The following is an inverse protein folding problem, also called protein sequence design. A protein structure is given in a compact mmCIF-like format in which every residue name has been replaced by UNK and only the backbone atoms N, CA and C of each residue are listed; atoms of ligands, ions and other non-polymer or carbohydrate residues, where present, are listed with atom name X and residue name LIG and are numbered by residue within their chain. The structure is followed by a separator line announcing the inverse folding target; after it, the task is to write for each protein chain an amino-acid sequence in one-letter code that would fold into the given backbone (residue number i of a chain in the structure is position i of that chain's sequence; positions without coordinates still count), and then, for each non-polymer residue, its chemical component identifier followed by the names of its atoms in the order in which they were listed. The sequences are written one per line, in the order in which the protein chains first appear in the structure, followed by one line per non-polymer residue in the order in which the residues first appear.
data_IF_813537128124
#
_entry.id   IF_813537128124
#
_cell.length_a   1.000
_cell.length_b   1.000
_cell.length_c   1.000
_cell.angle_alpha   90.00
_cell.angle_beta   90.00
_cell.angle_gamma   90.00
#
_symmetry.space_group_name_H-M   'P 1'
#
loop_
_entity.id
_entity.type
_entity.pdbx_description
1 polymer ?
#
# COMPACT_ATOMS: atom_id res chain seq x y z
N UNK A 1 11.56 13.59 6.08
CA UNK A 1 12.67 13.06 5.64
C UNK A 1 13.08 12.31 4.34
N UNK A 2 14.23 12.16 3.78
CA UNK A 2 13.90 11.62 2.27
C UNK A 2 13.90 9.98 2.76
N UNK A 3 13.63 9.09 2.16
CA UNK A 3 13.89 8.06 2.11
C UNK A 3 14.54 7.35 1.58
N UNK A 4 16.24 8.22 2.10
CA UNK A 4 16.88 7.50 1.92
C UNK A 4 17.41 5.98 2.40
N UNK A 5 16.76 5.23 2.79
CA UNK A 5 16.32 4.08 3.26
C UNK A 5 15.70 3.28 2.36
N UNK A 6 15.75 1.78 2.41
CA UNK A 6 15.00 0.67 1.90
C UNK A 6 13.71 0.57 2.69
N UNK A 7 12.69 0.29 1.89
CA UNK A 7 11.41 -0.41 2.52
C UNK A 7 11.37 -1.57 1.55
N UNK A 8 10.45 -2.26 2.18
CA UNK A 8 10.17 -3.81 1.21
C UNK A 8 8.28 -3.11 1.38
N UNK A 9 7.67 -3.19 0.56
CA UNK A 9 6.18 -3.09 0.52
C UNK A 9 5.75 -3.70 -0.32
N UNK A 10 4.64 -4.59 0.55
CA UNK A 10 4.12 -6.24 -0.62
C UNK A 10 2.24 -5.33 -0.23
N UNK A 11 1.35 -5.46 -1.21
CA UNK A 11 0.16 -4.91 -1.08
C UNK A 11 -0.97 -6.12 -1.95
N UNK A 12 -1.87 -6.35 -1.18
CA UNK A 12 -2.87 -6.86 -2.12
C UNK A 12 -4.29 -6.49 -1.98
N UNK A 13 -5.05 -6.54 -2.87
CA UNK A 13 -6.35 -6.03 -2.79
C UNK A 13 -7.54 -6.81 -3.08
N UNK A 14 -8.52 -6.55 -2.76
CA UNK A 14 -9.80 -7.02 -3.48
C UNK A 14 -10.45 -6.35 -3.95
N UNK A 15 -11.18 -6.80 -5.16
CA UNK A 15 -11.94 -6.28 -5.90
C UNK A 15 -13.30 -6.39 -5.39
N UNK A 16 -14.72 -5.78 -6.44
CA UNK A 16 -15.62 -6.16 -5.98
C UNK A 16 -16.38 -7.39 -7.03
N UNK A 17 -16.79 -8.59 -6.43
CA UNK A 17 -16.89 -9.25 -7.75
C UNK A 17 -17.97 -9.03 -8.21
N UNK A 18 -18.82 -8.40 -8.29
CA UNK A 18 -20.34 -7.35 -9.35
C UNK A 18 -18.95 -6.95 -10.60
N UNK A 19 -17.71 -6.52 -9.95
CA UNK A 19 -17.32 -5.59 -10.75
C UNK A 19 -16.31 -6.94 -11.68
N UNK A 20 -15.91 -7.46 -11.27
CA UNK A 20 -15.29 -8.47 -11.82
C UNK A 20 -16.11 -9.82 -12.88
N UNK A 21 -17.43 -9.72 -12.66
CA UNK A 21 -18.49 -10.17 -13.57
C UNK A 21 -18.19 -9.60 -14.75
N UNK A 22 -17.84 -8.13 -14.94
CA UNK A 22 -18.38 -7.27 -15.82
C UNK A 22 -17.03 -6.89 -16.56
N UNK A 23 -16.26 -7.51 -16.45
CA UNK A 23 -14.99 -7.14 -16.98
C UNK A 23 -14.82 -7.40 -18.06
N UNK A 24 -14.77 -6.97 -19.35
CA UNK A 24 -14.50 -7.36 -20.30
C UNK A 24 -13.65 -6.99 -21.58
N UNK A 25 -12.38 -5.75 -20.92
CA UNK A 25 -11.30 -5.28 -21.28
C UNK A 25 -10.57 -5.11 -20.56
N UNK A 26 -8.81 -5.02 -20.43
CA UNK A 26 -8.16 -4.37 -19.90
C UNK A 26 -8.10 -3.20 -18.62
N UNK A 27 -8.90 -2.49 -19.81
CA UNK A 27 -9.36 -0.96 -19.00
C UNK A 27 -9.98 -1.11 -17.88
N UNK A 28 -10.97 -2.16 -18.04
CA UNK A 28 -12.04 -2.77 -17.11
C UNK A 28 -11.39 -3.18 -15.75
N UNK A 29 -10.15 -3.90 -15.64
CA UNK A 29 -9.20 -4.17 -14.43
C UNK A 29 -8.49 -2.77 -13.67
N UNK A 30 -7.89 -3.16 -12.67
CA UNK A 30 -7.53 -2.48 -11.67
C UNK A 30 -5.72 -1.91 -12.28
N UNK A 31 -5.27 -0.97 -12.73
CA UNK A 31 -4.25 -0.81 -13.36
C UNK A 31 -2.99 -0.96 -12.23
N UNK A 32 -2.68 -2.28 -11.72
CA UNK A 32 -1.19 -2.15 -10.73
C UNK A 32 -0.22 -1.30 -10.99
N UNK A 33 0.29 -1.01 -12.32
CA UNK A 33 0.99 0.26 -12.66
C UNK A 33 0.83 1.55 -11.65
N UNK A 34 -0.62 1.93 -11.97
CA UNK A 34 -1.37 2.94 -11.25
C UNK A 34 -1.20 2.90 -9.88
N UNK A 35 -1.27 1.64 -9.05
CA UNK A 35 -1.53 1.47 -8.43
C UNK A 35 0.11 1.74 -7.03
N UNK A 36 0.96 0.97 -8.23
CA UNK A 36 2.45 1.09 -7.96
C UNK A 36 2.90 2.78 -7.85
N UNK A 37 2.44 3.65 -8.81
CA UNK A 37 2.50 4.64 -8.56
C UNK A 37 2.37 5.96 -7.17
N UNK A 38 0.90 5.33 -6.79
CA UNK A 38 0.89 6.10 -5.78
C UNK A 38 1.30 5.73 -4.50
N UNK A 39 1.68 4.29 -4.63
CA UNK A 39 2.37 4.28 -3.33
C UNK A 39 4.09 5.08 -3.47
N UNK A 40 4.13 4.44 -4.52
CA UNK A 40 5.59 5.18 -4.24
C UNK A 40 5.83 6.83 -4.46
N UNK A 41 4.71 7.32 -4.80
CA UNK A 41 4.56 8.88 -4.65
C UNK A 41 4.63 9.09 -3.08
N UNK A 42 3.76 8.21 -2.55
CA UNK A 42 3.40 8.64 -1.15
C UNK A 42 4.76 8.41 -0.10
N UNK A 43 5.85 7.14 -0.68
CA UNK A 43 6.59 6.38 -0.04
C UNK A 43 7.82 7.71 -0.08
N UNK A 44 8.18 8.47 -1.66
CA UNK A 44 9.20 9.60 -2.07
C UNK A 44 8.61 10.97 -1.75
N UNK A 45 7.81 11.26 -1.21
CA UNK A 45 7.64 12.57 -1.28
C UNK A 45 6.97 12.90 0.09
N UNK A 46 6.52 12.21 1.09
CA UNK A 46 5.94 12.90 2.37
C UNK A 46 7.00 12.04 3.00
N UNK A 47 6.87 12.56 4.39
CA UNK A 47 7.54 12.23 5.54
C UNK A 47 6.54 11.55 6.75
N UNK A 48 7.13 10.33 7.58
CA UNK A 48 6.24 10.16 8.40
C UNK A 48 7.19 9.29 9.63
N UNK A 49 6.64 9.89 10.72
CA UNK A 49 7.06 9.38 12.11
C UNK A 49 7.06 7.80 12.00
N UNK A 50 5.84 7.51 11.83
CA UNK A 50 5.21 6.32 12.17
C UNK A 50 5.06 5.68 10.82
N UNK A 51 5.48 4.16 10.61
CA UNK A 51 5.19 3.54 9.59
C UNK A 51 3.43 3.51 9.08
N UNK A 52 3.08 3.06 10.62
CA UNK A 52 1.30 3.40 10.86
C UNK A 52 0.34 4.23 9.55
N UNK A 53 1.13 5.27 9.68
CA UNK A 53 0.74 6.49 9.19
C UNK A 53 0.77 6.58 8.16
N UNK A 54 1.76 5.70 7.47
CA UNK A 54 1.98 5.59 5.67
C UNK A 54 1.24 4.84 5.39
N UNK A 55 0.91 3.71 6.23
CA UNK A 55 0.19 2.27 5.76
C UNK A 55 -1.17 2.79 5.32
N UNK A 56 -1.72 3.78 6.53
CA UNK A 56 -2.70 4.63 6.02
C UNK A 56 -3.30 5.42 5.07
N UNK A 57 -2.21 5.92 4.62
CA UNK A 57 -2.42 7.21 3.67
C UNK A 57 -2.38 6.32 2.62
N UNK A 58 -1.29 5.08 2.47
CA UNK A 58 -1.93 4.42 1.21
C UNK A 58 -2.66 3.58 0.90
N UNK A 59 -3.33 2.62 1.90
CA UNK A 59 -4.50 1.92 1.51
C UNK A 59 -5.65 3.66 1.09
N UNK A 60 -5.81 3.77 1.90
CA UNK A 60 -7.05 5.18 2.03
C UNK A 60 -6.83 5.77 0.32
N UNK A 61 -5.53 6.59 -0.04
CA UNK A 61 -5.55 6.85 -1.38
C UNK A 61 -5.57 5.36 -2.32
N UNK A 62 -5.40 4.63 -2.34
CA UNK A 62 -5.79 3.46 -3.48
C UNK A 62 -6.97 3.20 -3.35
N UNK A 63 -7.82 3.29 -2.29
CA UNK A 63 -9.50 3.25 -2.24
C UNK A 63 -10.03 4.03 -2.86
N UNK A 64 -9.48 5.34 -2.53
CA UNK A 64 -9.96 6.62 -3.08
C UNK A 64 -9.86 6.76 -4.60
N UNK A 65 -8.81 5.91 -5.34
CA UNK A 65 -8.51 6.48 -6.77
C UNK A 65 -9.33 5.28 -7.41
N UNK A 66 -9.38 4.30 -6.72
CA UNK A 66 -9.89 3.02 -7.33
C UNK A 66 -11.42 2.49 -6.57
N UNK A 67 -12.62 2.96 -7.18
CA UNK A 67 -13.85 2.76 -6.31
C UNK A 67 -14.26 0.91 -6.00
N UNK A 68 -13.49 0.05 -7.43
CA UNK A 68 -13.37 -1.36 -7.63
C UNK A 68 -13.12 -1.95 -6.74
N UNK A 69 -12.12 -1.00 -5.83
CA UNK A 69 -11.47 -2.03 -4.90
C UNK A 69 -12.09 -2.17 -3.34
N UNK A 70 -12.42 -3.15 -2.90
CA UNK A 70 -13.23 -3.48 -1.73
C UNK A 70 -12.40 -3.85 -0.52
N UNK A 71 -11.00 -3.67 -0.80
CA UNK A 71 -10.21 -4.49 0.33
C UNK A 71 -8.81 -3.83 -0.09
N UNK A 72 -8.40 -2.97 0.72
CA UNK A 72 -6.36 -2.54 0.80
C UNK A 72 -5.69 -2.97 1.74
N UNK A 73 -4.76 -3.65 1.71
CA UNK A 73 -4.28 -4.29 2.74
C UNK A 73 -2.48 -4.17 2.20
N UNK A 74 -1.83 -3.46 3.03
CA UNK A 74 -0.63 -3.18 2.99
C UNK A 74 0.29 -3.16 3.76
N UNK A 75 0.92 -3.90 3.89
CA UNK A 75 2.41 -4.39 4.51
C UNK A 75 4.13 -3.62 4.05
N UNK A 76 4.62 -2.88 5.37
CA UNK A 76 5.42 -2.08 4.86
C UNK A 76 6.86 -2.49 6.20
N UNK A 77 7.63 -3.00 5.45
CA UNK A 77 8.77 -3.36 5.76
C UNK A 77 10.36 -2.81 5.91
N UNK A 78 10.82 -2.43 7.12
CA UNK A 78 12.01 -1.67 6.88
C UNK A 78 13.20 -2.47 7.57
N UNK A 79 14.04 -2.87 6.71
CA UNK A 79 15.44 -3.68 7.12
C UNK A 79 15.90 -3.06 8.11
N UNK A 80 17.10 -3.89 8.17
CA UNK A 80 18.16 -3.51 9.06
C UNK A 80 18.03 -2.78 10.21
N UNK A 81 16.98 -2.19 10.63
CA UNK A 81 16.71 -1.60 12.09
C UNK A 81 17.73 -1.64 13.07
N UNK A 82 18.89 -0.59 13.27
CA UNK A 82 20.01 -0.80 14.23
C UNK A 82 19.69 -0.30 15.74
N UNK A 83 19.02 -1.75 15.93
CA UNK A 83 18.99 -1.57 17.25
C UNK A 83 19.16 -3.38 18.11
N UNK A 84 19.96 -2.52 19.24
CA UNK A 84 20.66 -3.57 19.86
C UNK A 84 19.84 -5.09 20.72
N UNK A 85 20.32 -5.44 20.08
CA UNK A 85 20.15 -7.25 19.84
C UNK A 85 20.32 -7.29 18.60
N UNK A 86 18.90 -8.44 18.52
CA UNK A 86 18.56 -9.22 17.39
C UNK A 86 17.65 -9.26 16.34
N UNK A 87 17.13 -8.14 17.20
CA UNK A 87 16.43 -7.35 15.68
C UNK A 87 16.63 -7.36 14.71
N UNK A 88 16.57 -7.23 13.21
CA UNK A 88 16.27 -7.22 12.29
C UNK A 88 15.95 -6.19 11.01
N UNK A 89 14.66 -6.25 11.59
CA UNK A 89 13.59 -5.53 11.06
C UNK A 89 12.40 -5.21 11.43
N UNK A 90 11.67 -4.22 11.28
CA UNK A 90 10.35 -3.38 11.77
C UNK A 90 9.11 -3.89 10.75
N UNK A 91 8.27 -4.56 10.70
CA UNK A 91 6.98 -4.64 9.80
C UNK A 91 5.42 -4.09 10.07
N UNK A 92 5.15 -3.16 9.64
CA UNK A 92 3.32 -2.82 9.93
C UNK A 92 2.63 -3.25 8.80
N UNK A 93 1.64 -3.88 9.15
CA UNK A 93 0.38 -4.21 8.28
C UNK A 93 -0.73 -3.32 8.42
N UNK A 94 -1.34 -3.44 7.52
CA UNK A 94 -2.77 -2.44 8.01
C UNK A 94 -3.48 -2.81 6.77
N UNK A 95 -4.92 -3.07 6.83
CA UNK A 95 -6.02 -3.59 6.19
C UNK A 95 -7.12 -2.28 6.62
N UNK A 96 -7.78 -1.93 5.25
CA UNK A 96 -8.89 -0.72 4.92
C UNK A 96 -9.99 -1.35 4.00
N UNK A 97 -11.18 -1.65 4.94
CA UNK A 97 -12.37 -1.65 3.81
C UNK A 97 -13.14 -0.48 3.15
N UNK A 98 -13.67 -0.92 2.44
CA UNK A 98 -14.47 0.12 2.02
C UNK A 98 -15.78 0.36 2.96
N UNK A 99 -16.20 1.31 3.05
CA UNK A 99 -17.45 1.50 4.01
C UNK A 99 -18.77 1.30 3.33
#
# INVERSE_FOLDING_TARGET
RKLGQRFVVNFTLETDPVHDTKIHHLEDTVDYTKVYEIIRAILETKEYHLLENCANDINKSVLDAFPEIIVARVSIKKPSVPINGSLSSVEVEMERHRA
#
